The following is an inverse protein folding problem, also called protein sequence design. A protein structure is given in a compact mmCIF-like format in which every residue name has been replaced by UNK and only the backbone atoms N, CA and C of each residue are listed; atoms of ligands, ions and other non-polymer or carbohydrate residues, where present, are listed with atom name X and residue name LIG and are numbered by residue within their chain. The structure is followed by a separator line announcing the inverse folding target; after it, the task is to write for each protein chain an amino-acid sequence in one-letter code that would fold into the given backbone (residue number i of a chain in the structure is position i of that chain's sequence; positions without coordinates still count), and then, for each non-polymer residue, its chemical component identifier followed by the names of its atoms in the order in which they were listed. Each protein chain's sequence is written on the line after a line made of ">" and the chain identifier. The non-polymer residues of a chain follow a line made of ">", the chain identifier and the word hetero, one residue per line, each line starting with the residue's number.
data_IF_842102993134
#
_entry.id   IF_842102993134
#
_cell.length_a   1.000
_cell.length_b   1.000
_cell.length_c   1.000
_cell.angle_alpha   90.00
_cell.angle_beta   90.00
_cell.angle_gamma   90.00
#
_symmetry.space_group_name_H-M   'P 1'
#
loop_
_entity.id
_entity.type
_entity.pdbx_description
1 polymer ?
#
# COMPACT_ATOMS: atom_id res chain seq x y z
N UNK A 1 -12.46 14.17 16.06
CA UNK A 1 -11.93 12.82 16.17
C UNK A 1 -10.95 12.23 14.93
N UNK A 2 -10.71 12.82 13.89
CA UNK A 2 -10.14 11.65 12.96
C UNK A 2 -10.72 11.67 11.64
N UNK A 3 -11.94 12.59 11.58
CA UNK A 3 -12.55 12.28 10.34
C UNK A 3 -12.03 13.00 9.15
N UNK A 4 -11.00 14.25 9.38
CA UNK A 4 -10.27 14.27 8.13
C UNK A 4 -9.09 13.66 7.87
N UNK A 5 -8.62 13.17 8.90
CA UNK A 5 -7.00 12.43 8.78
C UNK A 5 -8.05 10.92 7.76
N UNK A 6 -8.83 10.65 8.26
CA UNK A 6 -9.67 9.18 7.29
C UNK A 6 -9.96 9.45 5.90
N UNK A 7 -10.63 10.93 5.72
CA UNK A 7 -10.29 11.37 3.95
C UNK A 7 -9.68 11.83 3.66
N UNK A 8 -8.13 12.27 4.40
CA UNK A 8 -6.66 12.06 3.68
C UNK A 8 -6.37 10.88 3.17
N UNK A 9 -6.33 10.03 4.03
CA UNK A 9 -5.87 8.43 3.82
C UNK A 9 -6.71 7.56 2.69
N UNK A 10 -8.13 7.81 2.89
CA UNK A 10 -8.95 7.38 1.91
C UNK A 10 -8.74 8.13 0.04
N UNK A 11 -8.46 9.54 0.24
CA UNK A 11 -7.60 10.31 -0.79
C UNK A 11 -6.09 9.18 -1.38
N UNK A 12 -5.36 9.20 -0.47
CA UNK A 12 -4.33 8.50 -0.67
C UNK A 12 -4.38 7.27 -1.35
N UNK A 13 -5.68 6.31 -0.78
CA UNK A 13 -5.48 5.21 -1.23
C UNK A 13 -6.54 5.11 -2.72
N UNK A 14 -7.15 6.40 -2.89
CA UNK A 14 -7.50 6.41 -4.30
C UNK A 14 -6.67 6.31 -5.62
N UNK A 15 -5.91 7.43 -5.09
CA UNK A 15 -4.21 7.56 -6.14
C UNK A 15 -3.50 6.05 -6.10
N UNK A 16 -3.89 5.28 -5.32
CA UNK A 16 -3.59 4.33 -6.66
C UNK A 16 -4.21 3.32 -7.68
N UNK A 17 -5.49 3.86 -7.82
CA UNK A 17 -6.26 3.26 -8.71
C UNK A 17 -7.59 3.03 -8.44
N UNK A 18 -8.43 2.77 -9.62
CA UNK A 18 -9.80 2.56 -9.02
C UNK A 18 -9.91 1.46 -9.56
N UNK A 19 -9.29 0.10 -9.79
CA UNK A 19 -9.79 -0.95 -10.19
C UNK A 19 -9.60 -1.36 -11.48
N UNK A 20 -9.54 -0.09 -12.38
CA UNK A 20 -9.56 -0.37 -14.09
C UNK A 20 -8.08 -0.13 -14.36
N UNK A 21 -7.28 -0.74 -16.06
CA UNK A 21 -6.53 -0.62 -16.43
C UNK A 21 -6.24 0.83 -16.52
N UNK A 22 -7.68 1.58 -16.94
CA UNK A 22 -6.45 2.99 -17.47
C UNK A 22 -6.10 3.84 -16.50
N UNK A 23 -6.83 3.62 -15.02
CA UNK A 23 -6.22 4.74 -13.98
C UNK A 23 -4.93 3.56 -13.05
N UNK A 24 -4.19 3.92 -13.08
CA UNK A 24 -2.24 3.65 -12.47
C UNK A 24 -2.16 4.50 -11.18
N UNK A 25 -1.39 4.25 -10.64
CA UNK A 25 -0.73 5.08 -9.42
C UNK A 25 -0.34 5.72 -9.71
N UNK A 26 -0.71 7.29 -9.41
CA UNK A 26 -0.28 8.72 -9.31
C UNK A 26 0.66 9.00 -8.26
N UNK A 27 2.08 8.53 -8.82
CA UNK A 27 2.92 8.32 -8.24
C UNK A 27 3.60 9.83 -7.68
N UNK A 28 2.96 10.84 -8.19
CA UNK A 28 3.51 12.23 -7.28
C UNK A 28 2.52 12.25 -6.50
N UNK A 29 1.42 12.34 -6.52
CA UNK A 29 0.41 12.66 -5.66
C UNK A 29 0.23 11.71 -4.09
N UNK A 30 0.94 10.76 -4.35
CA UNK A 30 1.05 9.35 -3.46
C UNK A 30 2.52 10.10 -2.86
N UNK A 31 2.97 10.24 -3.49
CA UNK A 31 4.70 10.96 -2.75
C UNK A 31 4.30 12.35 -1.88
N UNK A 32 3.31 13.35 -2.91
CA UNK A 32 3.20 14.46 -2.41
C UNK A 32 2.19 14.25 -0.39
N UNK A 33 1.75 13.21 -0.27
CA UNK A 33 0.41 12.69 0.89
C UNK A 33 1.96 12.36 1.72
N UNK A 34 2.74 12.09 1.75
CA UNK A 34 3.94 11.23 2.75
C UNK A 34 4.74 12.53 2.73
N UNK A 35 5.16 12.32 3.76
CA UNK A 35 6.42 13.42 4.44
C UNK A 35 8.26 12.95 3.38
N UNK A 36 8.73 14.07 3.92
CA UNK A 36 9.99 13.80 2.76
C UNK A 36 11.20 12.28 3.22
N UNK A 37 10.95 12.03 4.48
CA UNK A 37 11.62 10.72 5.12
C UNK A 37 10.88 9.59 5.28
N UNK A 38 9.66 9.87 4.76
CA UNK A 38 8.63 8.67 5.01
C UNK A 38 8.79 7.37 4.92
N UNK A 39 8.45 5.99 5.94
CA UNK A 39 8.72 5.09 5.86
C UNK A 39 7.65 4.15 5.10
N UNK A 40 7.75 3.39 4.82
CA UNK A 40 6.85 2.17 4.15
C UNK A 40 7.41 1.19 4.12
N UNK A 41 6.91 -0.03 5.33
CA UNK A 41 6.80 -1.56 5.11
C UNK A 41 5.99 -1.95 4.33
N UNK A 42 6.62 -2.66 3.83
CA UNK A 42 5.76 -3.14 2.92
C UNK A 42 4.68 -4.35 3.02
N UNK A 43 5.11 -5.30 3.96
CA UNK A 43 4.72 -6.11 4.71
C UNK A 43 4.62 -6.61 6.07
N UNK A 44 4.04 -6.78 7.09
CA UNK A 44 4.24 -7.32 8.50
C UNK A 44 3.68 -8.69 8.64
N UNK A 45 4.60 -9.56 9.02
CA UNK A 45 5.63 -9.77 9.65
C UNK A 45 6.83 -9.97 8.17
N UNK A 46 7.84 -8.87 9.01
CA UNK A 46 9.43 -9.16 7.91
C UNK A 46 9.62 -8.79 6.15
N UNK A 47 8.63 -8.22 5.96
CA UNK A 47 8.71 -7.39 4.99
C UNK A 47 9.65 -6.25 5.24
N UNK A 48 10.73 -5.83 3.68
CA UNK A 48 11.59 -4.63 3.92
C UNK A 48 10.76 -3.04 4.36
N UNK A 49 11.69 -2.80 4.74
CA UNK A 49 11.08 -0.80 5.00
C UNK A 49 11.47 0.03 3.96
N UNK A 50 10.88 1.03 3.15
CA UNK A 50 11.09 1.73 2.30
C UNK A 50 10.95 2.70 2.67
N UNK A 51 12.36 3.67 2.90
CA UNK A 51 12.32 5.16 3.57
C UNK A 51 12.75 6.31 2.49
N UNK A 52 12.07 7.36 2.39
CA UNK A 52 12.54 8.10 1.62
C UNK A 52 12.17 8.68 0.15
N UNK A 53 11.32 9.66 -0.54
CA UNK A 53 10.67 10.12 -1.45
C UNK A 53 11.60 9.37 -2.66
N UNK A 54 12.60 8.80 -2.62
CA UNK A 54 13.55 8.78 -4.06
C UNK A 54 13.29 7.41 -4.13
N UNK A 55 13.35 6.17 -3.13
CA UNK A 55 13.11 4.94 -2.80
C UNK A 55 11.83 4.10 -3.02
N UNK A 56 11.24 5.39 -2.07
CA UNK A 56 9.46 5.38 -2.63
C UNK A 56 9.47 5.66 -3.76
N UNK A 57 9.63 6.05 -4.74
CA UNK A 57 9.34 6.57 -5.74
C UNK A 57 9.99 5.04 -7.03
N UNK A 58 10.80 4.26 -6.67
CA UNK A 58 11.45 3.27 -7.34
C UNK A 58 10.78 2.23 -6.64
N UNK A 59 10.26 2.29 -5.32
CA UNK A 59 9.01 1.20 -5.54
C UNK A 59 8.14 0.98 -5.89
N UNK A 60 7.41 2.10 -5.74
CA UNK A 60 5.72 2.41 -6.62
C UNK A 60 6.41 1.76 -8.30
N UNK A 61 7.03 3.02 -8.60
CA UNK A 61 7.48 2.02 -10.33
C UNK A 61 7.46 0.94 -10.57
N UNK A 62 8.51 0.32 -9.46
CA UNK A 62 9.10 -1.14 -9.66
C UNK A 62 7.39 -2.33 -9.42
N UNK A 63 6.22 -1.58 -8.64
CA UNK A 63 5.62 -2.45 -8.56
C UNK A 63 4.58 -2.24 -9.48
N UNK A 64 4.35 -1.39 -10.31
CA UNK A 64 3.62 -1.02 -11.68
C UNK A 64 4.19 -1.59 -13.01
N UNK A 65 5.17 -2.05 -12.98
CA UNK A 65 5.24 -3.32 -13.70
C UNK A 65 4.82 -4.32 -14.08
N UNK A 66 4.34 -4.90 -12.69
CA UNK A 66 3.89 -6.38 -12.42
C UNK A 66 2.27 -6.16 -12.13
N UNK A 67 2.11 -4.97 -11.65
CA UNK A 67 0.80 -4.93 -11.32
C UNK A 67 -0.11 -3.70 -11.99
N UNK A 68 -1.56 -4.26 -12.26
CA UNK A 68 -2.60 -3.42 -12.62
C UNK A 68 -3.54 -3.52 -11.98
N UNK A 69 -4.97 -2.49 -12.36
CA UNK A 69 -5.84 -2.08 -11.77
C UNK A 69 -6.49 -2.82 -10.04
N UNK A 70 -5.10 -1.54 -10.17
CA UNK A 70 -5.21 -1.65 -8.17
C UNK A 70 -6.41 -1.37 -7.51
N UNK A 71 -7.02 -1.68 -6.38
CA UNK A 71 -8.04 -1.04 -6.08
C UNK A 71 -8.09 -1.26 -4.22
N UNK A 72 -8.01 -0.47 -3.17
CA UNK A 72 -8.40 -0.15 -2.02
C UNK A 72 -9.78 -0.42 -1.67
N UNK A 73 -10.12 -1.31 -0.84
CA UNK A 73 -11.66 -1.19 -0.68
C UNK A 73 -11.51 -1.65 1.03
N UNK A 74 -12.29 -0.14 1.38
CA UNK A 74 -11.78 -0.28 3.10
C UNK A 74 -13.41 -0.85 3.53
N UNK A 75 -12.95 -1.66 4.51
CA UNK A 75 -14.23 -2.21 5.06
C UNK A 75 -14.45 -1.56 6.35
N UNK A 76 -13.36 -1.51 7.05
CA UNK A 76 -13.34 -0.99 8.44
C UNK A 76 -12.43 0.34 8.62
N UNK A 77 -13.04 1.17 9.21
CA UNK A 77 -11.40 2.30 9.91
C UNK A 77 -12.22 3.04 11.11
N UNK A 78 -10.77 3.34 11.63
CA UNK A 78 -10.64 3.60 12.92
C UNK A 78 -9.32 4.79 12.87
N UNK A 79 -9.80 6.00 13.48
CA UNK A 79 -8.38 7.03 13.61
C UNK A 79 -8.55 7.71 14.96
N UNK A 80 -7.88 8.31 15.06
CA UNK A 80 -7.22 9.53 16.15
C UNK A 80 -6.65 10.66 14.92
N UNK A 81 -6.18 11.95 15.85
CA UNK A 81 -5.42 12.68 14.86
C UNK A 81 -4.33 12.84 14.34
N UNK A 82 -3.62 11.46 14.83
CA UNK A 82 -2.22 10.99 14.39
C UNK A 82 -1.82 9.99 14.05
N UNK A 83 -3.21 9.22 13.52
CA UNK A 83 -3.32 7.61 13.21
C UNK A 83 -4.16 7.10 12.83
N UNK A 84 -4.19 6.48 11.25
CA UNK A 84 -5.31 5.88 10.52
C UNK A 84 -5.15 3.95 10.57
N UNK A 85 -6.11 3.98 11.20
CA UNK A 85 -5.96 2.25 10.79
C UNK A 85 -7.10 1.80 9.70
N UNK A 86 -7.07 1.01 9.14
CA UNK A 86 -7.46 -0.04 8.40
C UNK A 86 -7.79 -1.13 7.75
N UNK A 87 -8.87 -1.43 7.77
CA UNK A 87 -9.36 -3.17 7.32
C UNK A 87 -9.77 -2.89 5.95
N UNK A 88 -8.78 -3.78 5.05
CA UNK A 88 -9.47 -3.44 3.73
C UNK A 88 -9.17 -4.74 2.83
N UNK A 89 -10.18 -5.20 1.80
CA UNK A 89 -10.39 -6.14 1.34
C UNK A 89 -9.71 -5.17 -0.32
N UNK A 90 -8.68 -6.26 -0.54
CA UNK A 90 -7.71 -4.92 -1.85
C UNK A 90 -7.68 -6.09 -3.04
N UNK A 91 -7.68 -5.26 -4.33
CA UNK A 91 -7.68 -6.36 -5.35
C UNK A 91 -6.51 -5.78 -6.41
N UNK A 92 -6.05 -6.57 -7.12
CA UNK A 92 -5.07 -5.97 -8.14
C UNK A 92 -4.91 -7.08 -9.25
N UNK A 93 -4.72 -6.94 -10.67
CA UNK A 93 -4.21 -7.88 -10.91
C UNK A 93 -2.71 -7.79 -11.32
N UNK A 94 -1.95 -9.35 -11.17
CA UNK A 94 -0.26 -9.06 -10.49
C UNK A 94 0.09 -10.08 -11.46
N UNK A 95 1.08 -9.92 -12.77
CA UNK A 95 1.69 -10.75 -13.33
C UNK A 95 0.24 -11.64 -14.24
N UNK A 96 -0.58 -10.72 -14.11
CA UNK A 96 -2.21 -11.26 -15.09
C UNK A 96 -2.94 -12.18 -14.30
N UNK A 97 -2.58 -12.13 -13.01
CA UNK A 97 -3.63 -13.05 -12.23
C UNK A 97 -4.12 -12.07 -11.54
N UNK A 98 -5.91 -12.25 -11.51
CA UNK A 98 -6.26 -11.61 -10.02
C UNK A 98 -6.02 -11.77 -9.13
N UNK A 99 -5.58 -11.17 -8.14
CA UNK A 99 -5.22 -11.13 -6.47
C UNK A 99 -5.57 -10.56 -5.88
N UNK A 100 -6.92 -10.75 -5.32
CA UNK A 100 -7.71 -10.15 -4.21
C UNK A 100 -6.88 -10.72 -3.18
N UNK A 101 -6.57 -9.67 -1.92
CA UNK A 101 -5.92 -10.02 -0.62
C UNK A 101 -6.58 -9.00 0.38
N UNK A 102 -6.24 -9.05 2.04
CA UNK A 102 -6.28 -8.70 2.96
C UNK A 102 -5.97 -8.08 3.66
N UNK A 103 -6.19 -6.67 4.15
CA UNK A 103 -5.13 -6.32 5.11
C UNK A 103 -5.37 -5.51 5.95
N UNK A 104 -5.01 -5.11 6.48
CA UNK A 104 -4.90 -4.25 7.96
C UNK A 104 -3.64 -3.06 7.43
N UNK A 105 -3.79 -2.05 7.40
CA UNK A 105 -3.02 -0.86 7.28
C UNK A 105 -2.99 0.06 8.26
N UNK A 106 -1.62 0.71 8.52
CA UNK A 106 -1.51 1.47 9.79
C UNK A 106 -0.66 2.67 8.68
N UNK A 107 -1.61 4.22 9.54
CA UNK A 107 -0.69 4.98 8.66
C UNK A 107 -0.49 5.65 10.00
N UNK A 108 0.61 6.70 10.33
CA UNK A 108 1.40 6.94 11.16
C UNK A 108 1.20 8.42 10.68
N UNK A 109 0.37 9.51 11.23
CA UNK A 109 1.05 11.58 10.69
C UNK A 109 1.72 12.00 11.38
N UNK A 110 2.39 12.91 10.61
CA UNK A 110 3.16 13.80 11.00
C UNK A 110 2.54 15.01 11.72
N UNK A 111 3.36 15.95 12.26
CA UNK A 111 2.35 16.80 12.46
C UNK A 111 1.87 17.98 11.80
N UNK A 112 2.12 17.89 10.40
CA UNK A 112 1.66 18.61 8.92
C UNK A 112 0.54 17.87 8.44
N UNK A 113 0.48 16.84 9.28
CA UNK A 113 -0.47 15.91 8.87
C UNK A 113 -0.40 14.66 7.25
N UNK A 114 1.06 15.00 7.02
CA UNK A 114 1.59 13.68 5.92
C UNK A 114 2.16 12.41 6.83
N UNK A 115 1.76 11.57 6.03
CA UNK A 115 2.13 9.86 6.02
C UNK A 115 3.53 10.33 6.58
N UNK A 116 3.86 9.46 8.07
CA UNK A 116 5.37 9.59 7.84
C UNK A 116 5.70 8.33 8.22
N UNK A 117 4.74 7.21 8.03
CA UNK A 117 5.10 5.65 8.20
C UNK A 117 3.75 4.93 8.20
N UNK A 118 3.65 4.15 6.99
CA UNK A 118 3.08 3.05 6.68
C UNK A 118 3.61 1.45 6.52
N UNK A 119 2.72 0.65 7.32
CA UNK A 119 2.58 -0.68 7.20
C UNK A 119 1.29 -0.99 6.94
N UNK A 120 1.91 -2.48 5.98
CA UNK A 120 0.25 -3.20 5.95
C UNK A 120 0.88 -4.76 6.67
N UNK A 121 -0.28 -4.82 7.22
CA UNK A 121 -0.19 -6.71 7.78
C UNK A 121 -1.38 -7.28 6.98
N UNK A 122 -0.39 -8.54 6.57
CA UNK A 122 -1.26 -9.58 5.42
C UNK A 122 -0.89 -10.96 5.22
N UNK A 123 -1.36 -11.94 4.97
CA UNK A 123 -0.66 -13.58 4.75
C UNK A 123 0.49 -12.81 3.12
N UNK A 124 1.63 -12.89 3.47
CA UNK A 124 2.14 -12.63 1.87
C UNK A 124 2.41 -14.07 1.16
N UNK A 125 2.63 -15.36 2.16
CA UNK A 125 2.51 -16.06 1.67
C UNK A 125 1.09 -16.73 1.29
N UNK A 126 0.10 -16.01 1.33
CA UNK A 126 -1.32 -16.19 0.07
C UNK A 126 -1.16 -15.70 -1.27
N UNK A 127 -0.78 -14.17 -0.52
CA UNK A 127 -0.73 -13.22 -1.73
C UNK A 127 0.25 -13.66 -3.00
N UNK A 128 1.43 -14.10 -2.49
CA UNK A 128 2.59 -14.98 -3.38
C UNK A 128 1.80 -16.33 -4.05
N UNK A 129 0.96 -16.96 -3.30
CA UNK A 129 0.46 -18.35 -3.85
C UNK A 129 -0.22 -17.91 -5.41
N UNK A 130 -1.37 -16.89 -4.79
CA UNK A 130 -1.82 -16.46 -6.05
C UNK A 130 -1.17 -15.49 -7.14
N UNK A 131 -0.29 -14.92 -6.88
CA UNK A 131 0.56 -14.68 -7.72
C UNK A 131 1.55 -15.54 -8.49
N UNK A 132 1.60 -16.98 -8.38
CA UNK A 132 2.27 -17.55 -8.71
C UNK A 132 3.59 -17.84 -8.63
N UNK A 133 4.07 -17.05 -7.39
CA UNK A 133 5.61 -16.59 -7.18
C UNK A 133 6.60 -17.05 -6.04
N UNK A 134 5.27 -18.04 -5.21
CA UNK A 134 5.78 -18.56 -3.71
C UNK A 134 6.75 -19.58 -4.13
N UNK A 135 6.68 -20.62 -5.43
CA UNK A 135 8.08 -20.99 -5.60
C UNK A 135 9.25 -20.85 -5.96
N UNK A 136 9.45 -19.41 -6.89
CA UNK A 136 10.57 -18.85 -6.94
C UNK A 136 10.68 -17.97 -5.88
N UNK A 137 10.00 -17.74 -5.14
CA UNK A 137 10.67 -16.86 -4.06
C UNK A 137 11.38 -17.60 -2.88
N UNK A 138 10.99 -18.64 -2.65
CA UNK A 138 11.68 -19.81 -1.97
C UNK A 138 13.00 -20.38 -2.43
N UNK A 139 13.00 -20.46 -3.83
CA UNK A 139 13.81 -20.74 -4.47
C UNK A 139 14.96 -19.61 -4.19
N UNK A 140 14.69 -18.51 -3.81
CA UNK A 140 15.83 -17.67 -3.98
C UNK A 140 16.50 -17.36 -2.29
N UNK A 141 15.55 -18.21 -1.30
CA UNK A 141 16.17 -18.22 -0.14
C UNK A 141 14.99 -16.64 0.82
N UNK A 142 14.73 -16.46 -0.44
CA UNK A 142 13.82 -15.25 0.16
C UNK A 142 11.96 -15.13 0.24
#
# INVERSE_FOLDING_TARGET
>A
MGAAQERFVEEFCDAWGDGTSERKPDVEKILSMMSEDAEWQLWVPGGPTIRGRDALRREIQRQMRFATNNKCNVVNVLSSDKMVMQERSDSAIIRGRPCPHQMVAIYELDDAGLIKRWREYLDMADLMRKQGTDEAFAARGG
#
